data_IF_315239038127
#
_entry.id   IF_315239038127
#
_cell.length_a   1.000
_cell.length_b   1.000
_cell.length_c   1.000
_cell.angle_alpha   90.00
_cell.angle_beta   90.00
_cell.angle_gamma   90.00
#
_symmetry.space_group_name_H-M   'P 1'
#
loop_
_entity.id
_entity.type
_entity.pdbx_description
1 polymer ?
#
# COMPACT_ATOMS: atom_id res chain seq x y z
N UNK A 1 9.26 11.14 -9.78
CA UNK A 1 8.12 11.79 -9.37
C UNK A 1 7.51 10.09 -8.45
N UNK A 2 7.29 9.73 -10.15
CA UNK A 2 5.73 8.69 -8.98
C UNK A 2 6.67 7.81 -8.00
N UNK A 3 7.97 6.92 -8.29
CA UNK A 3 8.43 6.58 -6.83
C UNK A 3 8.49 7.32 -5.61
N UNK A 4 8.65 8.48 -5.67
CA UNK A 4 8.71 9.61 -4.69
C UNK A 4 7.35 9.44 -4.09
N UNK A 5 6.06 9.89 -5.19
CA UNK A 5 4.91 9.82 -4.43
C UNK A 5 4.23 8.24 -3.85
N UNK A 6 4.31 7.40 -4.34
CA UNK A 6 4.26 6.23 -4.14
C UNK A 6 4.71 5.69 -2.73
N UNK A 7 5.89 5.98 -2.42
CA UNK A 7 6.43 5.43 -1.45
C UNK A 7 6.11 6.52 -0.30
N UNK A 8 6.55 8.02 -0.44
CA UNK A 8 5.86 8.62 0.65
C UNK A 8 4.46 8.42 1.34
N UNK A 9 3.47 7.98 0.53
CA UNK A 9 2.12 7.99 0.87
C UNK A 9 1.94 6.76 1.29
N UNK A 10 3.03 6.16 1.64
CA UNK A 10 2.77 4.59 2.61
C UNK A 10 3.70 4.52 3.64
N UNK A 11 4.57 5.52 3.39
CA UNK A 11 5.34 5.63 4.55
C UNK A 11 4.85 6.41 5.73
N UNK A 12 4.11 7.02 5.50
CA UNK A 12 3.50 8.59 6.36
C UNK A 12 2.42 7.19 7.37
N UNK A 13 1.75 6.71 6.27
CA UNK A 13 0.58 5.58 7.11
C UNK A 13 1.53 5.06 8.16
N UNK A 14 2.29 4.33 7.26
CA UNK A 14 3.20 3.07 8.17
C UNK A 14 3.64 3.31 9.76
N UNK A 15 4.13 4.04 9.30
CA UNK A 15 4.73 4.47 11.28
C UNK A 15 3.94 4.78 12.26
N UNK A 16 2.27 5.59 11.55
CA UNK A 16 1.87 5.49 12.71
C UNK A 16 -0.11 4.65 12.78
N UNK A 17 0.29 3.49 11.93
CA UNK A 17 -0.15 2.60 11.77
C UNK A 17 -1.36 2.12 13.23
N UNK A 18 0.03 1.93 13.77
CA UNK A 18 -0.23 1.24 15.54
C UNK A 18 -1.11 1.86 16.18
N UNK A 19 -0.39 2.95 16.39
CA UNK A 19 -1.14 4.16 17.18
C UNK A 19 -2.56 4.45 16.66
N UNK A 20 -2.75 4.49 15.25
CA UNK A 20 -3.94 5.22 14.92
C UNK A 20 -4.82 4.01 14.98
N UNK A 21 -4.50 2.24 14.63
CA UNK A 21 -5.51 1.62 15.04
C UNK A 21 -5.72 1.69 16.83
N UNK A 22 -5.32 1.55 17.12
CA UNK A 22 -4.87 1.47 18.87
C UNK A 22 -6.13 2.56 19.28
N UNK A 23 -6.13 3.86 18.87
CA UNK A 23 -6.76 5.14 19.09
C UNK A 23 -8.38 5.03 18.65
N UNK A 24 -8.66 4.80 17.35
CA UNK A 24 -9.77 4.63 16.61
C UNK A 24 -10.61 2.77 16.62
N UNK A 25 -10.34 1.91 17.17
CA UNK A 25 -10.18 0.96 17.52
C UNK A 25 -10.55 0.51 18.79
N UNK A 26 -10.86 -0.68 19.59
CA UNK A 26 -10.82 -1.53 20.35
C UNK A 26 -9.75 -2.67 20.23
N UNK A 27 -9.01 -2.55 18.90
CA UNK A 27 -7.66 -3.77 18.46
C UNK A 27 -6.75 -3.89 20.03
N UNK A 28 -7.03 -4.89 20.28
CA UNK A 28 -5.19 -5.72 21.60
C UNK A 28 -4.06 -5.12 20.29
N UNK A 29 -2.97 -5.22 21.27
CA UNK A 29 -2.17 -5.17 21.04
C UNK A 29 -1.59 -6.31 20.13
N UNK A 30 -2.50 -7.21 20.44
CA UNK A 30 -1.82 -8.97 19.63
C UNK A 30 -2.38 -8.91 18.54
N UNK A 31 -3.82 -8.24 18.49
CA UNK A 31 -3.95 -8.02 17.17
C UNK A 31 -3.17 -7.64 16.02
N UNK A 32 -2.77 -6.36 16.71
CA UNK A 32 -2.03 -5.13 15.74
C UNK A 32 -0.78 -6.15 15.08
N UNK A 33 0.29 -6.60 16.36
CA UNK A 33 1.33 -7.33 16.40
C UNK A 33 0.72 -8.40 15.08
N UNK A 34 0.06 -8.92 15.25
CA UNK A 34 -0.64 -10.06 13.61
C UNK A 34 -0.70 -9.47 12.82
N UNK A 35 -1.47 -8.56 12.34
CA UNK A 35 -1.79 -8.30 11.00
C UNK A 35 -0.52 -7.54 10.65
N UNK A 36 0.47 -6.47 11.66
CA UNK A 36 2.06 -6.74 11.32
C UNK A 36 3.10 -7.77 10.48
N UNK A 37 2.50 -8.73 11.27
CA UNK A 37 3.31 -10.26 11.09
C UNK A 37 2.98 -10.76 9.67
N UNK A 38 1.35 -11.14 9.17
CA UNK A 38 0.92 -10.97 8.29
C UNK A 38 1.39 -10.47 7.40
N UNK A 39 1.05 -9.28 6.72
CA UNK A 39 1.50 -8.69 6.28
C UNK A 39 2.43 -8.12 4.81
N UNK A 40 3.72 -8.90 5.75
CA UNK A 40 5.32 -9.23 4.25
C UNK A 40 4.48 -10.77 3.45
N UNK A 41 3.89 -11.96 4.58
CA UNK A 41 3.63 -13.27 3.41
C UNK A 41 2.77 -12.44 2.44
N UNK A 42 1.59 -11.80 2.82
CA UNK A 42 0.59 -11.51 1.81
C UNK A 42 0.92 -10.76 0.49
N UNK A 43 2.28 -9.81 0.37
CA UNK A 43 2.78 -9.43 -0.15
C UNK A 43 4.05 -9.83 -0.95
N UNK A 44 4.27 -11.29 -0.14
CA UNK A 44 5.70 -12.50 -0.83
C UNK A 44 4.34 -13.09 -1.93
N UNK A 45 3.38 -13.51 -1.70
CA UNK A 45 1.86 -14.53 -1.85
C UNK A 45 1.30 -13.51 -2.95
N UNK A 46 0.54 -12.32 -3.14
CA UNK A 46 -0.04 -11.75 -4.17
C UNK A 46 1.01 -11.19 -5.33
N UNK A 47 2.03 -10.07 -4.87
CA UNK A 47 2.94 -9.71 -5.41
C UNK A 47 3.73 -10.62 -7.19
N UNK A 48 3.70 -11.76 -6.97
CA UNK A 48 3.83 -12.50 -8.20
C UNK A 48 2.30 -12.80 -9.50
N UNK A 49 1.65 -13.29 -8.58
CA UNK A 49 0.21 -13.32 -9.09
C UNK A 49 0.13 -12.22 -10.03
N UNK A 50 -0.16 -10.72 -9.28
CA UNK A 50 -0.07 -9.59 -9.82
C UNK A 50 0.89 -9.15 -11.09
N UNK A 51 1.96 -9.67 -11.16
CA UNK A 51 2.82 -9.72 -12.11
C UNK A 51 2.97 -10.72 -13.36
N UNK A 52 2.44 -11.96 -12.85
CA UNK A 52 2.24 -12.87 -13.99
C UNK A 52 0.87 -12.72 -14.40
N UNK A 53 -0.02 -11.94 -13.76
CA UNK A 53 -1.37 -11.58 -14.74
C UNK A 53 -1.31 -10.57 -15.92
N UNK A 54 0.23 -8.58 -15.23
CA UNK A 54 0.03 -8.40 -16.27
C UNK A 54 1.07 -8.80 -17.16
N UNK A 55 1.71 -9.77 -16.95
CA UNK A 55 2.72 -9.80 -18.37
C UNK A 55 1.66 -11.02 -19.22
N UNK A 56 1.03 -12.08 -18.60
CA UNK A 56 0.05 -12.68 -19.48
C UNK A 56 -0.95 -11.52 -20.95
N UNK A 57 -1.42 -10.59 -20.05
CA UNK A 57 -1.98 -9.57 -20.50
C UNK A 57 -1.46 -8.77 -21.63
N UNK A 58 0.08 -8.70 -21.41
CA UNK A 58 0.90 -7.25 -21.76
C UNK A 58 0.71 -5.99 -21.82
N UNK A 59 -0.38 -6.03 -20.51
CA UNK A 59 -0.61 -4.55 -20.06
C UNK A 59 -0.33 -3.93 -18.94
N UNK A 60 1.17 -3.94 -18.74
CA UNK A 60 1.66 -3.47 -17.46
C UNK A 60 1.01 -2.15 -17.39
N UNK A 61 1.29 -1.42 -18.34
CA UNK A 61 0.53 0.09 -17.72
C UNK A 61 -0.71 0.15 -17.25
N UNK A 62 -1.65 -0.74 -17.77
CA UNK A 62 -3.17 -0.71 -16.88
C UNK A 62 -3.16 -1.24 -15.63
N UNK A 63 -2.58 -2.76 -15.78
CA UNK A 63 -1.92 -2.94 -14.07
C UNK A 63 -1.78 -1.88 -12.89
N UNK A 64 -0.57 -1.33 -13.51
CA UNK A 64 -0.08 -0.13 -12.45
C UNK A 64 -1.15 0.87 -11.95
N UNK A 65 -1.60 1.42 -13.07
CA UNK A 65 -2.55 2.57 -13.02
C UNK A 65 -3.94 2.06 -11.81
N UNK A 66 -4.51 0.75 -11.76
CA UNK A 66 -5.03 -0.33 -11.14
C UNK A 66 -4.39 -0.78 -9.88
N UNK A 67 -3.16 -0.60 -10.02
CA UNK A 67 -2.80 -1.19 -8.47
C UNK A 67 -2.48 -0.03 -7.79
N UNK A 68 -2.06 1.49 -8.44
CA UNK A 68 -1.94 2.43 -7.73
C UNK A 68 -3.52 3.55 -7.50
N UNK A 69 -4.87 3.25 -8.32
CA UNK A 69 -5.88 3.15 -7.57
C UNK A 69 -6.48 2.50 -6.45
N UNK A 70 -6.07 1.32 -6.37
CA UNK A 70 -6.31 0.91 -5.42
C UNK A 70 -5.30 1.17 -4.10
N UNK A 71 -4.34 1.06 -4.27
CA UNK A 71 -3.89 1.75 -3.08
C UNK A 71 -4.17 2.68 -2.82
N UNK A 72 -4.43 4.12 -3.85
CA UNK A 72 -4.93 5.39 -2.82
C UNK A 72 -6.63 5.08 -2.37
N UNK A 73 -7.60 4.43 -2.95
CA UNK A 73 -8.83 4.20 -2.23
C UNK A 73 -8.12 3.27 -0.87
N UNK A 74 -7.23 2.18 -0.54
CA UNK A 74 -7.17 1.62 0.41
C UNK A 74 -7.23 2.39 1.64
N UNK A 75 -7.00 3.83 1.67
CA UNK A 75 -6.36 4.77 2.74
C UNK A 75 -7.65 5.66 2.60
N UNK A 76 -8.92 5.54 2.63
CA UNK A 76 -10.11 6.38 2.29
C UNK A 76 -10.70 5.80 3.94
N UNK A 77 -10.71 4.84 4.54
CA UNK A 77 -11.25 4.25 5.72
C UNK A 77 -10.51 5.09 6.80
N UNK A 78 -9.09 5.85 6.52
CA UNK A 78 -8.32 6.57 7.81
C UNK A 78 -8.70 7.43 7.43
N UNK A 79 -9.10 7.83 6.44
CA UNK A 79 -9.87 9.59 6.18
C UNK A 79 -11.75 9.93 6.97
N UNK A 80 -12.21 8.97 6.76
CA UNK A 80 -13.84 8.77 6.99
C UNK A 80 -13.85 8.42 7.56
N UNK A 81 -12.95 7.24 8.59
CA UNK A 81 -13.42 6.95 10.48
C UNK A 81 -13.29 8.46 11.40
N UNK A 82 -12.06 8.67 11.35
CA UNK A 82 -12.18 9.58 12.06
C UNK A 82 -12.85 10.98 11.81
N UNK A 83 -14.21 11.08 10.76
CA UNK A 83 -14.61 12.41 10.13
C UNK A 83 -15.90 11.88 10.69
N UNK A 84 -16.37 10.72 10.74
CA UNK A 84 -17.71 10.20 11.17
C UNK A 84 -18.03 10.45 12.72
N UNK A 85 -16.61 11.39 13.73
CA UNK A 85 -16.93 11.59 14.86
C UNK A 85 -16.83 10.45 15.87
N UNK A 86 -16.47 11.16 17.43
CA UNK A 86 -16.15 9.99 18.28
C UNK A 86 -17.04 9.34 19.00
N UNK A 87 -18.45 9.58 19.24
CA UNK A 87 -19.70 8.09 19.20
C UNK A 87 -19.41 7.36 18.03
N UNK A 88 -19.34 7.08 17.02
CA UNK A 88 -18.89 6.64 15.54
C UNK A 88 -18.15 4.87 16.01
N UNK A 89 -16.79 5.80 16.30
CA UNK A 89 -16.01 4.67 16.61
C UNK A 89 -16.02 4.01 18.04
N UNK A 90 -16.37 4.42 19.00
CA UNK A 90 -17.02 4.26 20.64
C UNK A 90 -17.76 3.17 20.39
N UNK A 91 -18.99 3.66 19.22
CA UNK A 91 -19.81 2.88 19.44
C UNK A 91 -20.10 1.15 18.43
N UNK A 92 -19.05 1.57 17.57
CA UNK A 92 -18.74 0.56 16.44
C UNK A 92 -17.33 0.41 16.55
N UNK A 93 -16.51 -0.02 17.55
CA UNK A 93 -14.58 -0.20 17.10
C UNK A 93 -14.28 -1.66 16.50
N UNK A 94 -15.34 -2.63 16.34
CA UNK A 94 -15.03 -3.83 15.64
C UNK A 94 -15.02 -3.92 13.91
N UNK A 95 -16.40 -2.79 14.17
CA UNK A 95 -16.60 -2.52 12.82
C UNK A 95 -15.30 -1.69 12.35
N UNK A 96 -15.36 -0.71 12.69
CA UNK A 96 -13.56 0.04 12.22
C UNK A 96 -12.85 -0.50 12.15
N UNK A 97 -12.33 -1.33 12.95
CA UNK A 97 -10.93 -2.70 13.09
C UNK A 97 -10.88 -3.28 11.90
N UNK A 98 -12.38 -3.94 11.22
CA UNK A 98 -12.87 -4.47 10.29
C UNK A 98 -12.02 -4.20 9.04
N UNK A 99 -12.87 -2.46 8.87
CA UNK A 99 -13.18 -1.91 7.77
C UNK A 99 -11.49 -1.65 7.58
N UNK A 100 -10.68 -1.04 8.14
CA UNK A 100 -9.23 -0.17 8.26
C UNK A 100 -8.23 -1.69 8.39
N UNK A 101 -8.17 -2.86 8.92
CA UNK A 101 -7.91 -4.35 8.44
C UNK A 101 -7.99 -5.09 6.84
N UNK A 102 -8.87 -4.69 6.59
CA UNK A 102 -9.18 -5.09 4.84
C UNK A 102 -8.86 -4.41 3.85
N UNK A 103 -9.64 -2.94 4.12
CA UNK A 103 -8.74 -2.15 3.07
C UNK A 103 -6.86 -2.10 3.39
N UNK A 104 -6.47 -1.88 4.71
CA UNK A 104 -5.26 -1.96 4.47
C UNK A 104 -4.19 -2.89 3.77
N UNK A 105 -4.97 -4.78 4.10
CA UNK A 105 -4.81 -5.86 3.31
C UNK A 105 -4.71 -5.52 1.54
N UNK A 106 -6.06 -5.05 1.46
CA UNK A 106 -6.08 -4.41 0.22
C UNK A 106 -5.00 -3.88 -0.98
N UNK A 107 -5.04 -2.57 -0.17
CA UNK A 107 -3.92 -1.28 -0.40
C UNK A 107 -2.22 -2.12 -0.34
N UNK A 108 -1.95 -2.96 0.61
CA UNK A 108 -0.31 -2.94 0.79
C UNK A 108 -0.18 -4.10 -0.39
N UNK A 109 -1.11 -5.19 -1.09
CA UNK A 109 -1.15 -6.15 -2.38
C UNK A 109 -1.17 -5.40 -2.99
N UNK A 110 -2.15 -4.00 -3.45
CA UNK A 110 -1.89 -3.24 -4.63
C UNK A 110 -0.57 -2.51 -4.45
N UNK A 111 0.05 -1.93 -3.58
CA UNK A 111 1.17 -1.29 -3.59
C UNK A 111 2.04 -2.10 -3.92
N UNK A 112 2.67 -3.25 -3.50
CA UNK A 112 3.32 -4.33 -3.65
C UNK A 112 3.60 -4.76 -5.14
N UNK A 113 2.12 -4.57 -5.73
CA UNK A 113 2.01 -5.01 -7.02
C UNK A 113 2.53 -3.55 -7.84
N UNK A 114 2.04 -2.34 -7.65
CA UNK A 114 2.83 -1.18 -8.54
C UNK A 114 3.55 -0.90 -8.23
N UNK A 115 4.76 -1.07 -7.37
CA UNK A 115 5.94 -1.10 -6.86
C UNK A 115 6.81 -2.36 -8.00
N UNK A 116 6.06 -3.50 -8.19
CA UNK A 116 7.15 -4.64 -8.90
C UNK A 116 6.49 -4.31 -10.30
N UNK A 117 5.48 -3.94 -10.27
CA UNK A 117 5.04 -3.53 -11.93
C UNK A 117 6.09 -2.53 -12.70
N UNK A 118 6.04 -1.23 -11.52
CA UNK A 118 6.45 -0.06 -11.48
C UNK A 118 8.43 -0.36 -11.96
N UNK A 119 8.83 -0.89 -11.63
CA UNK A 119 10.35 -1.62 -11.17
C UNK A 119 10.73 -2.09 -12.61
N UNK A 120 9.62 -2.89 -13.17
CA UNK A 120 9.79 -3.53 -15.06
C UNK A 120 9.67 -2.53 -16.04
N UNK A 121 8.51 -1.41 -15.54
CA UNK A 121 8.46 -0.30 -16.56
C UNK A 121 9.81 0.13 -16.91
N UNK A 122 10.18 1.04 -15.83
CA UNK A 122 11.12 1.95 -15.18
C UNK A 122 12.24 1.65 -15.98
N UNK A 123 12.81 -0.06 -15.81
CA UNK A 123 13.76 -0.60 -16.21
C UNK A 123 13.94 -0.54 -17.60
N UNK A 124 12.84 -1.00 -18.23
CA UNK A 124 12.83 -0.72 -19.76
C UNK A 124 12.44 0.25 -20.10
N UNK A 125 12.30 1.85 -19.49
CA UNK A 125 12.14 3.23 -19.95
C UNK A 125 13.93 3.31 -19.49
N UNK A 126 14.47 3.11 -18.72
CA UNK A 126 15.94 3.20 -18.77
C UNK A 126 16.86 2.27 -19.49
N UNK A 127 16.53 1.87 -19.78
CA UNK A 127 17.25 0.96 -20.91
C UNK A 127 17.09 1.66 -22.63
N UNK A 128 15.95 1.88 -22.23
CA UNK A 128 15.68 2.56 -23.83
C UNK A 128 16.21 4.33 -23.88
N UNK A 129 16.53 4.94 -22.94
CA UNK A 129 17.41 5.96 -22.99
C UNK A 129 19.25 6.03 -22.68
N UNK A 130 19.03 4.98 -22.25
CA UNK A 130 20.55 4.38 -22.04
C UNK A 130 21.33 5.21 -20.89
N UNK A 131 20.20 5.54 -19.31
CA UNK A 131 20.18 5.46 -18.45
C UNK A 131 20.11 4.46 -17.26
N UNK A 132 20.85 4.49 -15.96
CA UNK A 132 21.14 3.97 -14.89
C UNK A 132 19.37 3.99 -14.67
N UNK A 133 18.77 2.65 -14.27
CA UNK A 133 17.65 2.40 -12.95
C UNK A 133 17.53 2.89 -12.20
N UNK A 134 19.12 3.18 -10.90
CA UNK A 134 19.07 3.49 -9.65
C UNK A 134 19.07 5.20 -9.75
N UNK A 135 19.45 5.73 -10.58
CA UNK A 135 18.50 7.51 -10.95
C UNK A 135 16.99 7.53 -10.42
N UNK A 136 16.44 6.35 -10.88
CA UNK A 136 14.89 6.36 -10.52
C UNK A 136 14.47 5.88 -9.05
N UNK A 137 15.27 5.23 -9.03
CA UNK A 137 15.19 4.49 -7.15
C UNK A 137 15.07 5.22 -6.20
N UNK A 138 16.55 6.20 -6.34
CA UNK A 138 17.16 7.09 -4.98
C UNK A 138 15.45 7.56 -5.05
N UNK A 139 14.75 8.32 -5.55
CA UNK A 139 13.56 8.85 -5.44
C UNK A 139 12.85 8.03 -4.62
N UNK A 140 12.59 6.68 -4.39
CA UNK A 140 11.97 5.91 -3.75
C UNK A 140 12.58 6.08 -2.25
N UNK A 141 13.80 5.88 -2.02
CA UNK A 141 14.68 5.75 -0.76
C UNK A 141 14.12 7.32 0.22
N UNK A 142 14.42 8.78 -0.59
CA UNK A 142 14.62 9.56 0.03
C UNK A 142 13.04 10.06 0.59
N UNK A 143 11.83 9.02 -0.31
CA UNK A 143 10.77 8.86 0.75
C UNK A 143 10.67 8.26 1.56
N UNK A 144 11.34 6.77 1.95
CA UNK A 144 11.58 6.75 3.19
C UNK A 144 11.95 6.80 4.68
N UNK A 145 12.83 7.94 4.33
CA UNK A 145 13.31 9.17 5.26
C UNK A 145 12.26 9.81 5.99
#
# INVERSE_FOLDING_TARGET
>A
LHYFCLTAGANSLGILLGVYMANYTDATPAEIGLLYMIMPFIGLIFRPILCSMADRRQAHREYLIVCELMTALSFAPFVIIPYLGEEFHESHPRFCWYSLVSFRIVGDIAFKGAISIGDSLAINYAARLGTEFSTYRIWGTIAWM
#
